data_IF_626803412848
#
_entry.id   IF_626803412848
#
_cell.length_a   1.000
_cell.length_b   1.000
_cell.length_c   1.000
_cell.angle_alpha   90.00
_cell.angle_beta   90.00
_cell.angle_gamma   90.00
#
_symmetry.space_group_name_H-M   'P 1'
#
loop_
_entity.id
_entity.type
_entity.pdbx_description
1 polymer ?
#
# COMPACT_ATOMS: atom_id res chain seq x y z
N UNK A 1 20.11 -22.21 -4.70
CA UNK A 1 18.91 -22.81 -3.46
C UNK A 1 18.05 -21.40 -3.63
N UNK A 2 16.84 -21.64 -4.22
CA UNK A 2 15.98 -20.42 -4.27
C UNK A 2 15.53 -20.80 -3.29
N UNK A 3 15.58 -19.45 -2.31
CA UNK A 3 14.84 -19.01 -1.17
C UNK A 3 13.17 -19.59 -1.59
N UNK A 4 12.79 -20.53 -0.29
CA UNK A 4 11.51 -20.80 0.05
C UNK A 4 11.05 -19.80 0.77
N UNK A 5 9.83 -19.30 0.17
CA UNK A 5 8.63 -18.01 0.67
C UNK A 5 7.68 -19.32 1.35
N UNK A 6 7.30 -18.77 2.60
CA UNK A 6 6.11 -18.94 3.14
C UNK A 6 4.56 -18.76 2.26
N UNK A 7 4.96 -17.82 1.81
CA UNK A 7 3.85 -17.18 0.70
C UNK A 7 4.34 -16.72 -0.18
N UNK A 8 4.27 -16.67 -1.81
CA UNK A 8 4.68 -16.10 -2.66
C UNK A 8 3.83 -15.69 -3.99
N UNK A 9 3.51 -14.38 -4.27
CA UNK A 9 2.64 -14.44 -5.56
C UNK A 9 3.59 -13.58 -6.63
N UNK A 10 3.17 -13.52 -7.40
CA UNK A 10 3.88 -13.15 -8.61
C UNK A 10 2.27 -12.89 -9.56
N UNK A 11 1.98 -11.25 -9.82
CA UNK A 11 1.17 -11.00 -10.89
C UNK A 11 1.95 -10.07 -12.11
N UNK A 12 1.75 -10.59 -13.31
CA UNK A 12 2.16 -9.59 -14.65
C UNK A 12 0.82 -9.41 -15.32
N UNK A 13 0.75 -7.74 -15.70
CA UNK A 13 -0.12 -7.36 -16.77
C UNK A 13 0.17 -7.02 -18.22
N UNK A 14 -0.29 -7.08 -18.85
CA UNK A 14 0.34 -6.55 -20.44
C UNK A 14 -0.74 -6.05 -20.96
N UNK A 15 -0.79 -4.90 -22.12
CA UNK A 15 -1.61 -4.38 -22.40
C UNK A 15 -1.35 -5.37 -23.91
N UNK A 16 -3.18 -5.74 -24.17
CA UNK A 16 -3.07 -6.44 -25.91
C UNK A 16 -4.43 -5.44 -26.12
N UNK A 17 -4.05 -4.74 -27.41
CA UNK A 17 -5.45 -3.89 -28.33
C UNK A 17 -5.67 -3.22 -27.40
N UNK A 18 -5.38 -2.19 -26.96
CA UNK A 18 -5.79 -1.19 -25.84
C UNK A 18 -6.68 -1.84 -24.15
N UNK A 19 -6.90 -2.85 -24.13
CA UNK A 19 -6.78 -3.50 -22.77
C UNK A 19 -6.00 -4.41 -22.57
N UNK A 20 -5.52 -3.63 -20.98
CA UNK A 20 -5.24 -4.70 -19.97
C UNK A 20 -5.41 -6.20 -19.94
N UNK A 21 -4.91 -7.07 -19.62
CA UNK A 21 -5.16 -8.56 -19.27
C UNK A 21 -3.89 -8.94 -18.65
N UNK A 22 -4.17 -9.57 -17.89
CA UNK A 22 -3.19 -10.59 -16.34
C UNK A 22 -2.57 -11.71 -17.15
N UNK A 23 -1.16 -11.65 -17.39
CA UNK A 23 -0.72 -12.26 -18.87
C UNK A 23 0.17 -13.28 -17.53
N UNK A 24 -0.04 -13.60 -16.51
CA UNK A 24 0.92 -14.07 -15.26
C UNK A 24 0.28 -14.00 -13.80
N UNK A 25 -0.06 -14.98 -13.12
CA UNK A 25 -0.67 -14.90 -12.17
C UNK A 25 -0.25 -16.79 -11.57
N UNK A 26 0.16 -16.04 -10.41
CA UNK A 26 1.37 -17.20 -9.79
C UNK A 26 1.09 -17.04 -8.17
N UNK A 27 1.02 -18.10 -7.66
CA UNK A 27 1.02 -18.14 -6.10
C UNK A 27 1.20 -19.44 -5.70
N UNK A 28 1.87 -19.36 -4.33
CA UNK A 28 2.42 -20.54 -3.60
C UNK A 28 2.34 -20.45 -2.56
N UNK A 29 2.58 -21.69 -1.42
CA UNK A 29 2.90 -21.29 0.12
C UNK A 29 1.14 -20.53 0.40
N UNK A 30 1.22 -19.90 1.90
CA UNK A 30 0.06 -19.42 2.23
C UNK A 30 -0.68 -18.29 1.36
N UNK A 31 0.09 -17.60 0.24
CA UNK A 31 -0.53 -16.57 -0.33
C UNK A 31 -1.66 -16.72 -1.52
N UNK A 32 -2.66 -16.31 -1.70
CA UNK A 32 -3.49 -16.38 -2.81
C UNK A 32 -3.72 -14.81 -3.67
N UNK A 33 -4.44 -15.14 -4.70
CA UNK A 33 -5.03 -14.14 -5.85
C UNK A 33 -6.51 -14.40 -5.62
N UNK A 34 -7.16 -13.31 -5.70
CA UNK A 34 -8.86 -13.43 -6.18
C UNK A 34 -8.68 -13.92 -7.60
N UNK A 35 -9.92 -14.30 -7.41
CA UNK A 35 -10.70 -14.51 -9.38
C UNK A 35 -10.30 -13.30 -10.20
N UNK A 36 -9.89 -13.10 -11.25
CA UNK A 36 -10.31 -12.36 -12.33
C UNK A 36 -11.49 -10.94 -11.94
N UNK A 37 -11.44 -9.75 -11.72
CA UNK A 37 -12.03 -8.83 -11.81
C UNK A 37 -11.69 -7.96 -12.60
N UNK A 38 -12.89 -6.71 -12.77
CA UNK A 38 -12.24 -5.55 -13.49
C UNK A 38 -13.03 -4.80 -12.92
N UNK A 39 -12.83 -3.46 -12.69
CA UNK A 39 -13.66 -2.64 -12.62
C UNK A 39 -14.60 -1.72 -13.24
N UNK A 40 -15.69 -0.35 -13.38
CA UNK A 40 -16.42 -0.14 -14.43
C UNK A 40 -15.71 0.21 -15.78
N UNK A 41 -14.42 0.94 -15.68
CA UNK A 41 -13.53 0.80 -16.58
C UNK A 41 -12.81 0.11 -17.30
N UNK A 42 -13.46 -1.34 -16.87
CA UNK A 42 -12.44 -2.90 -17.44
C UNK A 42 -10.99 -2.44 -17.35
N UNK A 43 -10.31 -1.74 -15.76
CA UNK A 43 -8.99 -2.14 -15.19
C UNK A 43 -8.89 -3.04 -14.51
N UNK A 44 -8.28 -4.39 -14.86
CA UNK A 44 -8.16 -5.98 -13.98
C UNK A 44 -7.94 -5.24 -12.46
N UNK A 45 -8.48 -5.77 -11.55
CA UNK A 45 -8.10 -5.85 -10.26
C UNK A 45 -7.93 -6.88 -9.45
N UNK A 46 -7.22 -7.25 -8.53
CA UNK A 46 -7.04 -8.08 -7.77
C UNK A 46 -6.21 -8.00 -6.47
N UNK A 47 -7.36 -9.08 -5.73
CA UNK A 47 -7.08 -9.07 -4.18
C UNK A 47 -6.08 -10.02 -3.56
N UNK A 48 -4.83 -9.63 -2.68
CA UNK A 48 -3.56 -10.42 -2.39
C UNK A 48 -4.74 -11.01 -1.10
N UNK A 49 -4.16 -12.57 -0.58
CA UNK A 49 -5.35 -12.99 0.35
C UNK A 49 -4.06 -13.80 0.81
N UNK A 50 -4.24 -13.42 2.07
CA UNK A 50 -3.70 -14.72 3.09
C UNK A 50 -3.76 -15.77 3.36
N UNK A 51 -3.60 -16.56 3.37
CA UNK A 51 -4.52 -18.20 4.19
C UNK A 51 -3.92 -18.43 5.22
N UNK A 52 -4.72 -18.98 6.28
CA UNK A 52 -4.47 -18.90 7.80
C UNK A 52 -4.68 -17.77 8.68
N UNK A 53 -4.95 -16.75 8.28
CA UNK A 53 -5.75 -15.59 8.73
C UNK A 53 -4.28 -14.36 9.44
N UNK A 54 -3.23 -14.41 9.03
CA UNK A 54 -2.41 -13.93 9.03
C UNK A 54 -0.82 -14.46 9.01
N UNK A 55 0.36 -13.52 9.63
CA UNK A 55 1.79 -13.70 9.44
C UNK A 55 2.06 -15.00 10.67
N UNK A 56 2.73 -15.79 10.88
CA UNK A 56 3.51 -16.43 11.96
C UNK A 56 4.88 -15.94 12.17
N UNK A 57 5.32 -16.15 13.18
CA UNK A 57 6.48 -15.71 13.57
C UNK A 57 7.64 -16.81 12.60
N UNK A 58 8.83 -15.61 12.23
CA UNK A 58 9.52 -16.41 11.23
C UNK A 58 9.34 -16.43 9.87
N UNK A 59 8.27 -16.48 9.58
CA UNK A 59 7.81 -16.64 7.92
C UNK A 59 7.85 -15.17 7.05
N UNK A 60 8.16 -15.72 5.98
CA UNK A 60 8.80 -14.77 4.72
C UNK A 60 7.81 -14.66 3.49
N UNK A 61 7.85 -13.59 3.18
CA UNK A 61 6.52 -13.65 2.03
C UNK A 61 7.33 -12.31 1.31
N UNK A 62 6.67 -13.24 -0.32
CA UNK A 62 7.18 -12.56 -1.33
C UNK A 62 6.08 -12.10 -2.78
N UNK A 63 6.15 -10.82 -2.96
CA UNK A 63 5.04 -10.17 -3.79
C UNK A 63 5.67 -9.41 -5.29
N UNK A 64 5.37 -9.67 -6.00
CA UNK A 64 6.32 -9.43 -7.26
C UNK A 64 5.00 -9.11 -8.29
N UNK A 65 5.33 -7.91 -8.55
CA UNK A 65 4.01 -6.74 -9.60
C UNK A 65 5.10 -6.25 -11.06
N UNK A 66 4.72 -7.20 -12.17
CA UNK A 66 5.63 -6.24 -13.26
C UNK A 66 3.83 -5.92 -14.44
N UNK A 67 4.28 -4.51 -14.53
CA UNK A 67 3.45 -4.12 -15.15
C UNK A 67 3.91 -3.34 -16.89
N UNK A 68 3.23 -4.24 -17.68
CA UNK A 68 4.69 -3.79 -18.87
C UNK A 68 4.12 -2.68 -19.39
N UNK A 69 4.31 -2.05 -20.47
CA UNK A 69 4.16 -0.77 -21.17
C UNK A 69 2.67 -0.60 -21.77
N UNK A 70 2.15 0.25 -21.54
CA UNK A 70 0.80 0.91 -21.89
C UNK A 70 -0.42 0.27 -20.72
N UNK A 71 0.39 -0.67 -19.86
CA UNK A 71 -1.05 -1.40 -19.12
C UNK A 71 -1.41 -0.97 -17.73
N UNK A 72 -2.49 -1.44 -17.46
CA UNK A 72 -3.14 -0.39 -16.27
C UNK A 72 -3.79 -1.48 -15.39
N UNK A 73 -3.30 -1.58 -13.95
CA UNK A 73 -3.40 -2.52 -13.10
C UNK A 73 -3.79 -1.83 -11.57
N UNK A 74 -4.83 -2.52 -11.04
CA UNK A 74 -4.89 -2.41 -9.49
C UNK A 74 -4.80 -3.88 -8.28
N UNK A 75 -3.90 -3.70 -7.42
CA UNK A 75 -3.57 -4.80 -6.72
C UNK A 75 -3.92 -4.15 -5.20
N UNK A 76 -4.92 -4.67 -4.37
CA UNK A 76 -5.00 -4.29 -3.10
C UNK A 76 -5.39 -5.66 -2.12
N UNK A 77 -5.01 -5.77 -1.54
CA UNK A 77 -5.37 -6.70 0.22
C UNK A 77 -6.77 -6.44 -0.03
N UNK A 78 -7.32 -8.48 0.38
CA UNK A 78 -8.60 -8.50 0.78
C UNK A 78 -9.25 -8.13 2.27
N UNK A 79 -7.92 -8.14 3.26
CA UNK A 79 -8.00 -7.55 4.39
C UNK A 79 -6.92 -6.99 4.73
N UNK A 80 -6.52 -6.58 6.30
CA UNK A 80 -5.73 -6.33 6.54
C UNK A 80 -4.55 -6.95 7.08
N UNK A 81 -3.15 -6.83 6.96
CA UNK A 81 -2.18 -8.01 7.00
C UNK A 81 -2.25 -7.94 9.03
N UNK A 82 -2.51 -9.62 9.02
CA UNK A 82 -2.06 -9.65 10.54
C UNK A 82 -0.87 -10.21 10.99
N UNK A 83 -0.27 -9.32 11.84
CA UNK A 83 1.19 -10.48 12.27
C UNK A 83 0.79 -10.98 13.75
N UNK A 84 1.12 -12.01 13.66
CA UNK A 84 0.93 -12.43 15.06
C UNK A 84 2.33 -12.67 15.83
N UNK A 85 2.32 -12.80 17.31
CA UNK A 85 2.65 -12.58 17.73
C UNK A 85 3.83 -14.01 17.78
N UNK A 86 5.58 -13.33 18.28
CA UNK A 86 6.83 -13.65 17.87
C UNK A 86 7.43 -14.34 19.34
N UNK A 87 6.86 -15.28 20.02
CA UNK A 87 7.40 -16.09 21.25
C UNK A 87 9.12 -16.37 21.21
N UNK A 88 9.61 -16.40 19.85
CA UNK A 88 11.35 -17.28 19.86
C UNK A 88 11.95 -16.15 19.47
N UNK A 89 11.19 -14.78 19.64
CA UNK A 89 11.67 -13.25 18.99
C UNK A 89 12.46 -13.64 17.05
N UNK A 90 12.05 -14.30 16.52
CA UNK A 90 12.04 -14.45 15.75
C UNK A 90 11.51 -13.59 14.25
N UNK A 91 11.84 -12.86 13.43
CA UNK A 91 11.51 -11.79 12.15
C UNK A 91 10.62 -12.39 11.28
N UNK A 92 8.82 -11.90 11.14
CA UNK A 92 7.71 -11.90 10.15
C UNK A 92 8.78 -11.37 8.95
N UNK A 93 8.64 -11.38 8.13
CA UNK A 93 8.84 -10.54 6.91
C UNK A 93 8.12 -10.68 5.44
N UNK A 94 8.03 -8.89 4.81
CA UNK A 94 7.45 -9.23 3.93
C UNK A 94 8.41 -8.58 2.86
N UNK A 95 8.63 -8.90 1.30
CA UNK A 95 9.14 -8.48 0.68
C UNK A 95 8.17 -7.92 -0.87
N UNK A 96 8.08 -6.76 -1.33
CA UNK A 96 7.21 -6.41 -2.28
C UNK A 96 8.12 -5.73 -3.47
N UNK A 97 8.00 -6.38 -4.78
CA UNK A 97 9.69 -5.61 -5.59
C UNK A 97 8.01 -5.91 -6.74
N UNK A 98 7.99 -4.13 -7.49
CA UNK A 98 7.36 -4.12 -8.60
C UNK A 98 8.20 -3.40 -9.61
N UNK A 99 7.98 -3.64 -11.09
CA UNK A 99 8.04 -3.37 -11.81
C UNK A 99 7.44 -2.64 -12.85
N UNK A 100 6.85 -0.92 -13.45
CA UNK A 100 6.63 -0.43 -14.11
C UNK A 100 7.58 -0.28 -15.39
N UNK A 101 6.68 -0.60 -16.72
CA UNK A 101 7.37 -0.45 -17.91
C UNK A 101 6.60 1.29 -18.20
N UNK A 102 7.34 1.40 -19.36
CA UNK A 102 7.22 3.11 -20.11
C UNK A 102 4.77 3.19 -19.78
N UNK A 103 4.76 3.77 -19.72
CA UNK A 103 3.49 4.34 -19.90
C UNK A 103 2.39 3.68 -19.18
N UNK A 104 2.90 2.41 -18.29
CA UNK A 104 2.06 1.53 -17.43
C UNK A 104 1.96 2.65 -16.25
N UNK A 105 0.30 2.12 -15.55
CA UNK A 105 -0.34 2.55 -14.57
C UNK A 105 -0.31 1.63 -13.59
N UNK A 106 0.06 1.43 -12.29
CA UNK A 106 -0.15 0.53 -10.85
C UNK A 106 -0.80 1.38 -10.31
N UNK A 107 -2.05 0.86 -9.54
CA UNK A 107 -2.63 1.15 -8.22
C UNK A 107 -2.36 -0.02 -7.12
N UNK A 108 -1.65 0.31 -6.16
CA UNK A 108 -1.26 -0.78 -5.68
C UNK A 108 -1.53 0.04 -4.37
N UNK A 109 -3.23 -0.43 -3.35
CA UNK A 109 -3.55 -0.25 -2.25
C UNK A 109 -4.00 -0.83 -1.65
N UNK A 110 -2.38 -1.60 -0.71
CA UNK A 110 -2.98 -2.45 0.31
C UNK A 110 -3.21 -1.90 1.57
N UNK A 111 -4.09 -2.66 2.76
CA UNK A 111 -4.64 -2.23 3.72
C UNK A 111 -3.67 -2.41 5.00
N UNK A 112 -3.55 -1.49 5.94
CA UNK A 112 -2.51 -1.72 6.94
C UNK A 112 -2.38 -2.73 7.69
N UNK A 113 -0.65 -2.47 8.06
CA UNK A 113 -0.74 -3.87 8.89
C UNK A 113 -1.17 -3.90 10.45
N UNK A 114 -1.94 -5.03 11.00
CA UNK A 114 -2.12 -5.02 12.15
C UNK A 114 -1.15 -6.21 13.02
N UNK A 115 -0.17 -5.32 14.09
CA UNK A 115 0.98 -5.78 14.51
C UNK A 115 -0.07 -6.54 15.77
N UNK A 116 0.28 -7.88 16.29
CA UNK A 116 -0.40 -7.80 17.68
C UNK A 116 0.48 -8.02 18.37
N UNK A 117 0.16 -8.22 19.91
CA UNK A 117 0.88 -8.50 20.75
C UNK A 117 2.14 -9.06 20.46
N UNK A 118 3.20 -8.04 20.56
CA UNK A 118 4.69 -8.74 20.82
C UNK A 118 5.20 -8.96 19.60
N UNK A 119 4.63 -8.73 18.70
CA UNK A 119 4.85 -9.45 17.10
C UNK A 119 6.26 -8.56 16.76
N UNK A 120 6.85 -8.62 15.57
CA UNK A 120 7.82 -8.59 15.61
C UNK A 120 7.88 -8.73 13.67
N UNK A 121 7.91 -7.58 13.03
CA UNK A 121 7.49 -7.34 11.41
C UNK A 121 8.13 -6.24 11.08
N UNK A 122 8.80 -6.87 9.58
CA UNK A 122 9.35 -5.92 8.20
C UNK A 122 9.16 -6.02 7.25
N UNK A 123 8.49 -5.09 6.36
CA UNK A 123 8.09 -5.02 5.17
C UNK A 123 9.38 -4.29 4.71
N UNK A 124 9.40 -4.76 3.57
CA UNK A 124 10.27 -3.93 2.23
C UNK A 124 9.07 -3.78 1.12
N UNK A 125 9.38 -2.66 0.21
CA UNK A 125 9.04 -2.43 -1.06
C UNK A 125 9.76 -1.77 -2.13
N UNK A 126 10.84 -2.32 -3.02
CA UNK A 126 10.75 -2.20 -4.20
C UNK A 126 10.58 -1.89 -5.28
N UNK A 127 9.99 -0.32 -5.90
CA UNK A 127 9.58 0.23 -7.09
C UNK A 127 10.39 0.58 -7.57
N UNK A 128 10.71 -0.07 -8.80
CA UNK A 128 11.28 -0.03 -10.15
C UNK A 128 10.15 0.83 -11.47
N UNK A 129 10.54 2.16 -11.87
CA UNK A 129 9.74 2.44 -12.46
C UNK A 129 10.33 3.21 -13.40
N UNK A 130 9.34 3.31 -14.73
CA UNK A 130 10.02 4.36 -15.97
C UNK A 130 8.90 5.68 -15.88
N UNK A 131 10.28 6.49 -16.54
CA UNK A 131 9.61 7.92 -15.56
C UNK A 131 8.18 8.90 -16.23
N UNK A 132 8.15 7.48 -17.29
CA UNK A 132 6.46 7.70 -18.39
C UNK A 132 5.65 6.87 -17.33
N UNK A 133 5.35 6.58 -16.53
CA UNK A 133 5.08 5.75 -15.45
C UNK A 133 4.44 6.14 -14.44
N UNK A 134 2.89 5.59 -14.25
CA UNK A 134 2.75 6.73 -13.20
C UNK A 134 1.72 5.04 -12.14
N UNK A 135 2.25 5.86 -10.83
CA UNK A 135 1.60 4.57 -9.70
C UNK A 135 1.12 5.80 -8.45
N UNK A 136 -0.30 4.83 -7.88
CA UNK A 136 -0.30 4.92 -6.39
C UNK A 136 -0.08 4.06 -5.58
N UNK A 137 0.87 4.26 -4.98
CA UNK A 137 1.12 2.98 -3.78
C UNK A 137 0.99 3.66 -2.43
N UNK A 138 0.01 2.83 -1.51
CA UNK A 138 -0.40 2.76 -0.34
C UNK A 138 -0.21 1.71 0.47
N UNK A 139 1.18 1.48 2.05
CA UNK A 139 0.64 1.32 3.00
C UNK A 139 0.52 1.92 4.23
N UNK A 140 0.59 1.07 5.37
CA UNK A 140 0.07 1.77 6.44
C UNK A 140 0.39 0.55 7.72
N UNK A 141 -0.14 1.24 9.10
CA UNK A 141 0.05 0.27 10.59
C UNK A 141 -0.55 1.17 11.40
N UNK A 142 -1.34 -0.04 11.72
CA UNK A 142 -2.59 0.75 13.21
C UNK A 142 -1.47 0.32 14.47
N UNK A 143 -2.62 0.87 15.26
CA UNK A 143 -1.68 0.77 17.18
C UNK A 143 -1.39 -0.49 17.17
N UNK A 144 -2.11 -1.52 16.11
CA UNK A 144 -1.54 -3.34 16.77
C UNK A 144 -3.34 -3.87 17.46
N UNK A 145 -3.05 -4.95 17.80
CA UNK A 145 -4.56 -6.00 18.71
C UNK A 145 -3.37 -6.39 19.89
N UNK A 146 -4.14 -6.29 20.88
CA UNK A 146 -3.79 -7.29 22.20
C UNK A 146 -5.56 -7.27 23.09
N UNK A 147 -5.34 -8.57 23.50
CA UNK A 147 -6.52 -8.83 24.61
C UNK A 147 -6.84 -8.16 25.36
N UNK A 148 -5.96 -7.36 25.64
CA UNK A 148 -6.86 -6.23 27.12
C UNK A 148 -7.06 -4.94 26.07
N UNK A 149 -6.90 -4.74 24.92
CA UNK A 149 -7.10 -3.70 23.97
C UNK A 149 -6.45 -2.46 24.31
N UNK A 150 -4.96 -2.90 24.65
CA UNK A 150 -4.18 -1.64 24.63
C UNK A 150 -3.52 -1.82 23.41
N UNK A 151 -3.40 -0.03 22.74
CA UNK A 151 -2.76 -0.04 21.81
C UNK A 151 -0.93 -0.38 21.79
N UNK A 152 0.01 -0.50 20.72
CA UNK A 152 1.14 -0.26 20.87
C UNK A 152 1.87 -1.51 21.50
N UNK A 153 1.15 -2.50 21.79
CA UNK A 153 1.69 -3.78 22.49
C UNK A 153 2.50 -5.42 21.62
N UNK A 154 3.42 -4.45 20.34
CA UNK A 154 3.77 -5.30 19.36
C UNK A 154 5.67 -4.44 19.80
N UNK A 155 6.68 -5.72 19.57
CA UNK A 155 7.91 -4.96 20.21
C UNK A 155 8.46 -4.46 18.94
N UNK A 156 8.49 -4.94 17.59
CA UNK A 156 8.98 -4.13 16.34
C UNK A 156 7.90 -4.07 15.32
N UNK A 157 7.97 -3.08 14.53
CA UNK A 157 7.40 -2.80 13.31
C UNK A 157 8.67 -1.53 12.79
N UNK A 158 8.89 -2.31 11.28
CA UNK A 158 9.49 -1.52 10.15
C UNK A 158 9.06 -1.62 8.87
N UNK A 159 8.76 -0.53 8.29
CA UNK A 159 8.13 -0.88 6.79
C UNK A 159 9.66 0.10 5.94
N UNK A 160 10.27 -0.07 4.97
CA UNK A 160 10.83 0.67 3.71
C UNK A 160 10.83 0.62 2.45
N UNK A 161 10.42 1.67 1.81
CA UNK A 161 9.96 1.83 0.66
C UNK A 161 10.25 2.50 -0.31
N UNK A 162 10.94 2.07 -0.99
CA UNK A 162 12.15 2.34 -2.30
C UNK A 162 12.02 2.17 -3.83
N UNK A 163 11.43 4.17 -4.05
CA UNK A 163 11.01 3.97 -5.45
C UNK A 163 12.93 4.28 -6.26
N UNK A 164 12.68 3.99 -7.43
CA UNK A 164 13.75 4.21 -8.79
C UNK A 164 13.58 4.59 -10.02
N UNK A 165 13.61 5.30 -10.72
CA UNK A 165 13.85 6.11 -12.13
C UNK A 165 15.37 5.64 -12.48
N UNK A 166 15.22 4.92 -13.88
CA UNK A 166 16.55 4.85 -14.36
C UNK A 166 17.73 4.15 -13.53
N UNK A 167 17.39 3.44 -12.51
CA UNK A 167 18.26 3.16 -11.51
C UNK A 167 18.72 4.06 -10.67
N UNK A 168 17.94 5.76 -10.34
CA UNK A 168 18.25 6.23 -9.52
C UNK A 168 17.12 6.48 -8.46
N UNK A 169 17.67 6.48 -6.91
CA UNK A 169 16.74 6.35 -5.70
C UNK A 169 16.62 7.59 -5.99
N UNK A 170 14.97 7.77 -6.35
CA UNK A 170 14.21 8.88 -6.02
C UNK A 170 13.06 9.35 -5.29
N UNK A 171 12.93 7.95 -4.32
CA UNK A 171 11.97 8.32 -3.08
C UNK A 171 12.35 7.41 -2.35
N UNK A 172 12.68 7.61 -0.91
CA UNK A 172 12.62 6.59 0.38
C UNK A 172 12.27 6.86 1.14
N UNK A 173 11.07 6.29 1.69
CA UNK A 173 10.70 6.25 3.23
C UNK A 173 10.35 4.96 4.25
N UNK A 174 10.88 5.10 5.48
CA UNK A 174 11.26 4.54 6.60
C UNK A 174 10.55 4.90 7.73
N UNK A 175 9.62 4.08 8.31
CA UNK A 175 8.51 4.34 9.26
C UNK A 175 9.47 2.65 10.16
N UNK A 176 10.13 3.17 11.37
CA UNK A 176 10.35 2.32 12.59
C UNK A 176 9.73 2.34 13.69
N UNK A 177 9.06 1.57 14.28
CA UNK A 177 8.11 1.79 15.35
C UNK A 177 8.65 0.79 16.64
N UNK A 178 8.74 1.04 17.77
CA UNK A 178 9.68 0.31 19.14
C UNK A 178 8.71 0.63 19.99
N UNK A 179 7.53 0.29 20.43
CA UNK A 179 6.70 1.00 21.32
C UNK A 179 7.56 0.33 22.77
N UNK A 180 7.82 -0.49 22.89
CA UNK A 180 9.31 -0.17 24.25
C UNK A 180 10.28 0.67 24.81
N UNK A 181 10.66 1.53 23.56
CA UNK A 181 11.82 2.14 23.71
C UNK A 181 11.20 3.49 22.83
N UNK A 182 9.86 3.63 22.66
CA UNK A 182 9.84 5.04 22.06
C UNK A 182 7.81 5.21 22.23
N UNK A 183 7.88 6.64 23.20
CA UNK A 183 6.47 7.16 23.36
C UNK A 183 5.63 7.29 21.88
N UNK A 184 4.55 6.46 22.03
CA UNK A 184 3.83 6.52 20.54
C UNK A 184 2.81 7.61 20.34
N UNK A 185 2.39 7.95 21.85
CA UNK A 185 1.61 9.43 21.95
C UNK A 185 1.97 10.74 22.08
N UNK A 186 3.34 10.48 21.81
CA UNK A 186 4.04 11.81 21.61
C UNK A 186 3.98 12.71 19.96
N UNK A 187 4.31 14.11 19.77
CA UNK A 187 4.11 14.71 18.67
C UNK A 187 5.54 14.05 17.84
N UNK A 188 4.86 13.61 16.43
CA UNK A 188 5.78 12.85 15.69
C UNK A 188 5.65 11.42 14.98
N UNK A 189 5.02 11.17 16.33
CA UNK A 189 4.16 9.70 16.12
C UNK A 189 2.84 9.24 16.37
N UNK A 190 1.81 9.14 16.92
CA UNK A 190 0.86 8.74 16.34
C UNK A 190 -0.15 10.19 17.11
N UNK A 191 -0.07 10.79 18.31
CA UNK A 191 0.11 12.00 18.89
C UNK A 191 -1.66 11.43 19.30
N UNK A 192 -2.09 10.76 19.89
CA UNK A 192 -3.27 9.92 20.07
C UNK A 192 -4.29 8.81 18.93
N UNK A 193 -3.51 9.65 17.61
CA UNK A 193 -3.95 8.43 16.98
C UNK A 193 -3.73 6.93 16.92
N UNK A 194 -4.48 5.54 16.38
CA UNK A 194 -4.62 4.60 16.34
C UNK A 194 -3.80 3.61 14.86
N UNK A 195 -4.28 4.51 14.16
CA UNK A 195 -3.84 4.21 12.43
C UNK A 195 -3.03 5.26 11.79
N UNK A 196 -2.30 4.89 10.74
CA UNK A 196 -1.03 5.75 10.14
C UNK A 196 -0.79 5.32 9.22
N UNK A 197 -1.36 5.52 7.88
CA UNK A 197 -0.93 5.65 6.73
C UNK A 197 0.04 6.50 5.45
N UNK A 198 0.75 5.78 4.78
CA UNK A 198 1.78 6.56 3.68
C UNK A 198 0.74 6.47 2.58
N UNK A 199 0.80 7.61 1.60
CA UNK A 199 -0.13 7.48 0.13
C UNK A 199 1.39 8.33 -0.21
N UNK A 200 1.92 7.33 -1.20
CA UNK A 200 2.83 8.18 -2.55
C UNK A 200 2.43 7.77 -3.88
N UNK A 201 1.82 9.17 -4.59
CA UNK A 201 1.94 9.38 -5.91
C UNK A 201 3.02 9.96 -7.25
N UNK A 202 3.29 9.14 -8.01
CA UNK A 202 4.18 9.46 -9.01
C UNK A 202 3.73 9.27 -10.61
N UNK A 203 3.74 10.87 -11.43
CA UNK A 203 3.25 10.33 -12.35
C UNK A 203 3.84 11.71 -13.15
N UNK A 204 4.23 11.37 -14.23
CA UNK A 204 4.40 12.99 -15.32
C UNK A 204 3.73 13.79 -15.07
N UNK A 205 2.13 13.88 -14.86
CA UNK A 205 1.11 14.51 -14.72
C UNK A 205 1.05 15.45 -13.52
N UNK A 206 1.60 14.81 -12.53
CA UNK A 206 1.39 15.65 -10.80
C UNK A 206 2.71 16.60 -11.18
N UNK A 207 2.09 18.42 -11.15
CA UNK A 207 2.97 19.47 -10.26
C UNK A 207 2.27 19.89 -9.92
N UNK A 208 3.11 20.95 -9.16
CA UNK A 208 2.25 21.99 -8.02
C UNK A 208 0.85 22.42 -8.02
N UNK A 209 0.92 22.71 -9.29
CA UNK A 209 -0.85 22.75 -9.35
C UNK A 209 -1.78 21.99 -9.16
N UNK A 210 -1.27 20.51 -9.46
CA UNK A 210 -2.36 19.65 -8.98
C UNK A 210 -2.50 19.07 -7.55
N UNK A 211 -1.12 19.21 -7.02
CA UNK A 211 -0.75 19.03 -5.60
C UNK A 211 -1.63 20.11 -4.51
N UNK A 212 -1.30 21.46 -5.05
CA UNK A 212 -2.58 22.20 -4.59
C UNK A 212 -4.20 21.91 -5.23
N UNK A 213 -4.53 21.46 -6.17
CA UNK A 213 -6.09 21.32 -6.41
C UNK A 213 -6.29 20.17 -5.13
N UNK A 214 -5.79 19.25 -5.39
CA UNK A 214 -5.91 18.00 -4.50
C UNK A 214 -5.91 18.32 -3.12
N UNK A 215 -5.07 18.79 -2.31
CA UNK A 215 -5.21 19.57 -1.37
C UNK A 215 -6.25 20.08 -0.92
N UNK A 216 -6.56 21.39 -1.79
CA UNK A 216 -8.10 22.28 -1.94
C UNK A 216 -8.96 21.18 -1.82
N UNK A 217 -9.04 19.84 -2.44
CA UNK A 217 -10.42 19.17 -2.61
C UNK A 217 -10.01 18.59 -1.53
N UNK A 218 -9.14 18.00 -0.87
CA UNK A 218 -9.46 16.95 0.30
C UNK A 218 -10.20 18.18 1.59
N UNK A 219 -9.64 19.34 1.93
CA UNK A 219 -9.79 20.16 2.81
C UNK A 219 -11.09 20.50 2.55
N UNK A 220 -12.36 20.23 1.83
CA UNK A 220 -13.58 20.06 0.92
C UNK A 220 -14.03 19.10 1.55
N UNK A 221 -13.37 18.02 1.52
CA UNK A 221 -14.10 16.81 2.58
C UNK A 221 -14.37 17.06 3.67
N UNK A 222 -15.52 16.17 4.41
CA UNK A 222 -15.49 16.16 5.70
C UNK A 222 -14.90 14.83 6.37
N UNK A 223 -13.72 14.78 5.96
CA UNK A 223 -12.66 13.99 6.71
C UNK A 223 -12.38 13.92 8.22
N UNK A 224 -12.19 12.50 8.79
CA UNK A 224 -11.89 12.48 10.15
C UNK A 224 -10.60 12.31 10.76
N UNK A 225 -9.73 11.94 9.84
CA UNK A 225 -8.41 11.95 9.88
C UNK A 225 -8.07 13.13 9.42
N UNK A 226 -6.36 13.23 10.14
CA UNK A 226 -5.56 14.21 9.85
C UNK A 226 -4.90 13.81 9.23
N UNK A 227 -4.85 14.47 7.91
CA UNK A 227 -3.38 14.57 6.93
C UNK A 227 -2.51 15.71 6.20
N UNK A 228 -1.65 15.73 5.89
CA UNK A 228 -0.48 16.19 5.19
C UNK A 228 0.09 15.54 3.71
N UNK A 229 0.04 17.19 2.94
CA UNK A 229 0.72 16.28 1.60
C UNK A 229 1.79 17.10 1.78
N UNK A 230 2.65 16.83 0.76
CA UNK A 230 3.89 17.38 0.53
C UNK A 230 4.48 16.99 -0.97
N UNK A 231 4.75 17.83 -1.94
CA UNK A 231 5.42 17.76 -3.16
C UNK A 231 6.56 17.17 -3.22
N UNK A 232 7.13 15.96 -3.58
CA UNK A 232 8.23 15.43 -3.72
C UNK A 232 9.38 16.30 -5.08
N UNK A 233 10.59 16.10 -5.14
CA UNK A 233 11.77 16.49 -5.79
C UNK A 233 11.53 15.92 -7.42
N UNK A 234 10.62 14.76 -7.17
CA UNK A 234 10.32 14.70 -8.66
C UNK A 234 8.69 14.81 -8.80
N UNK A 235 8.35 14.37 -9.83
CA UNK A 235 6.70 14.67 -10.34
C UNK A 235 6.00 13.76 -9.45
N UNK A 236 5.89 14.21 -8.53
CA UNK A 236 5.02 13.59 -7.54
C UNK A 236 4.65 13.94 -6.17
N UNK A 237 3.60 13.41 -5.31
CA UNK A 237 3.10 13.50 -3.94
C UNK A 237 3.60 12.51 -2.86
N UNK A 238 3.70 13.02 -1.71
CA UNK A 238 3.27 11.99 -0.54
C UNK A 238 2.03 12.56 0.38
N UNK A 239 1.62 11.78 0.74
CA UNK A 239 0.25 11.96 1.94
C UNK A 239 1.01 11.25 2.88
N UNK A 240 0.77 12.12 3.96
CA UNK A 240 0.76 11.32 5.20
C UNK A 240 -0.67 11.55 6.09
N UNK A 241 -1.57 10.36 6.34
CA UNK A 241 -2.56 9.95 7.18
C UNK A 241 -2.62 9.32 8.67
N UNK A 242 -3.00 10.27 9.43
CA UNK A 242 -3.06 9.83 11.15
C UNK A 242 -5.10 9.89 11.16
N UNK A 243 -5.33 8.35 11.71
CA UNK A 243 -7.11 8.41 12.31
C UNK A 243 -7.18 7.22 13.40
N UNK A 244 -8.43 7.84 13.49
CA UNK A 244 -8.72 6.90 14.55
C UNK A 244 -9.16 5.25 14.09
N UNK A 245 -9.48 5.19 13.16
CA UNK A 245 -10.07 3.85 12.90
C UNK A 245 -9.29 3.89 11.22
N UNK A 246 -9.14 2.48 10.39
CA UNK A 246 -8.22 2.36 9.60
C UNK A 246 -9.38 2.74 8.20
N UNK A 247 -10.71 2.47 8.20
CA UNK A 247 -12.21 3.02 7.72
C UNK A 247 -11.83 4.65 7.40
N UNK A 248 -11.37 5.49 8.40
CA UNK A 248 -11.33 6.86 8.29
C UNK A 248 -10.06 7.01 7.22
N UNK A 249 -8.68 6.56 7.32
CA UNK A 249 -7.98 6.18 6.96
C UNK A 249 -7.95 6.19 5.29
N UNK A 250 -9.04 5.23 5.04
CA UNK A 250 -9.24 4.74 3.70
C UNK A 250 -10.17 5.68 3.11
N UNK A 251 -10.84 6.46 2.98
CA UNK A 251 -11.40 7.66 2.71
C UNK A 251 -10.47 8.64 2.41
N UNK A 252 -9.52 9.23 3.24
CA UNK A 252 -8.83 9.88 2.60
C UNK A 252 -7.88 9.18 1.34
N UNK A 253 -7.33 7.55 1.32
CA UNK A 253 -7.03 7.55 0.66
C UNK A 253 -7.59 6.87 -0.80
N UNK A 254 -8.74 6.52 -0.72
CA UNK A 254 -9.85 6.67 -1.93
C UNK A 254 -9.89 8.16 -2.63
N UNK A 255 -9.69 9.02 -1.77
CA UNK A 255 -10.21 10.26 -2.37
C UNK A 255 -9.42 10.45 -3.08
N UNK A 256 -8.07 10.87 -2.81
CA UNK A 256 -6.98 11.05 -3.60
C UNK A 256 -7.17 10.24 -4.69
N UNK A 257 -7.19 8.68 -4.75
CA UNK A 257 -6.85 7.85 -5.82
C UNK A 257 -8.19 8.20 -6.84
N UNK A 258 -9.30 8.66 -6.52
CA UNK A 258 -10.59 8.70 -7.27
C UNK A 258 -9.75 10.47 -7.80
N UNK A 259 -9.36 11.11 -7.20
CA UNK A 259 -9.06 12.65 -7.80
C UNK A 259 -8.47 12.41 -9.22
N UNK A 260 -7.05 11.74 -8.64
CA UNK A 260 -6.26 11.12 -9.80
C UNK A 260 -6.83 10.79 -10.80
N UNK A 261 -7.46 9.56 -10.98
CA UNK A 261 -7.83 8.72 -11.65
C UNK A 261 -8.92 9.77 -12.46
N UNK A 262 -9.48 10.49 -12.01
CA UNK A 262 -10.79 11.49 -12.64
C UNK A 262 -9.80 12.49 -13.03
N UNK A 263 -9.23 13.26 -12.83
CA UNK A 263 -8.44 14.29 -13.67
C UNK A 263 -7.41 14.09 -14.15
N UNK A 264 -6.76 13.24 -14.37
CA UNK A 264 -5.10 12.65 -14.84
C UNK A 264 -6.12 11.76 -16.24
N UNK A 265 -6.70 10.68 -15.96
CA UNK A 265 -6.83 9.79 -16.51
C UNK A 265 -8.43 9.64 -17.28
N UNK A 266 -9.50 10.62 -16.74
CA UNK A 266 -11.03 10.48 -17.13
C UNK A 266 -11.28 9.17 -16.65
N UNK A 267 -11.04 8.30 -15.36
CA UNK A 267 -11.92 7.46 -14.95
C UNK A 267 -12.63 7.54 -13.79
N UNK A 268 -13.63 6.70 -13.74
CA UNK A 268 -14.46 6.93 -12.61
C UNK A 268 -14.07 6.68 -11.32
N UNK A 269 -14.51 7.11 -10.44
CA UNK A 269 -13.58 6.48 -9.03
C UNK A 269 -14.19 5.04 -8.51
N UNK A 270 -13.37 4.96 -7.60
CA UNK A 270 -12.99 3.38 -7.55
C UNK A 270 -14.16 2.67 -6.71
N UNK A 271 -14.65 1.54 -7.39
CA UNK A 271 -15.51 0.89 -6.96
C UNK A 271 -15.18 -1.03 -6.49
N UNK A 272 -14.54 -1.01 -5.45
CA UNK A 272 -14.06 -2.30 -5.36
C UNK A 272 -15.08 -2.95 -4.20
N UNK A 273 -14.88 -4.19 -4.83
CA UNK A 273 -16.06 -5.42 -4.21
C UNK A 273 -15.65 -5.92 -2.65
N UNK A 274 -14.93 -4.74 -2.29
CA UNK A 274 -14.48 -4.94 -0.77
C UNK A 274 -15.63 -4.65 0.18
N UNK A 275 -15.40 -5.00 1.13
CA UNK A 275 -16.26 -4.57 2.32
C UNK A 275 -16.42 -3.51 2.13
N UNK A 276 -17.27 -2.22 1.88
CA UNK A 276 -17.22 -0.41 1.37
C UNK A 276 -18.05 -0.17 2.34
N UNK A 277 -18.11 0.36 3.76
CA UNK A 277 -19.23 1.08 4.40
C UNK A 277 -19.56 2.32 3.00
N UNK A 278 -19.33 2.15 2.60
CA UNK A 278 -19.83 3.02 1.54
C UNK A 278 -21.64 3.28 1.50
N UNK A 279 -22.29 3.33 2.51
CA UNK A 279 -23.83 3.04 2.42
C UNK A 279 -24.58 4.32 3.09
#
# INVERSE_FOLDING_TARGET
MTQAYDGFVHLGFSNRNGRTISHKKYQEGNSRVSADNSDANGVPYYFLINMGGGFVEGEQYQVTIDVNKDAHALVTTQTPTYVYKCEKGQLTQQHTSITLEENSYLEYMADEVIPYLKSRYFQTSRIDMDKSAHLIYSDGVTAGWSHEDLPFQYHYFRNLTQIYQDNELVYSDQTLLEPQKQDMFKLGYFEGWHNYNSLVMVSPNIDEAFVKALRKYLEGLNLESDFAISSLDISGLVLRILGKTAEDNRRVIYACADYFRQEIHGLTPLNLRKNDMRR
#
